data_IF_372171457933
#
_entry.id   IF_372171457933
#
_cell.length_a   1.000
_cell.length_b   1.000
_cell.length_c   1.000
_cell.angle_alpha   90.00
_cell.angle_beta   90.00
_cell.angle_gamma   90.00
#
_symmetry.space_group_name_H-M   'P 1'
#
loop_
_entity.id
_entity.type
_entity.pdbx_description
1 polymer ?
#
# COMPACT_ATOMS: atom_id res chain seq x y z
N UNK A 1 3.23 1.23 21.75
CA UNK A 1 4.53 0.51 21.75
C UNK A 1 5.39 0.34 20.63
N UNK A 2 6.20 1.23 20.23
CA UNK A 2 7.21 1.04 18.46
C UNK A 2 8.08 0.02 18.72
N UNK A 3 7.46 -1.21 17.73
CA UNK A 3 8.35 -2.08 17.56
C UNK A 3 9.48 -1.81 17.65
N UNK A 4 10.70 -2.49 18.28
CA UNK A 4 12.19 -2.28 17.62
C UNK A 4 12.40 -2.71 16.30
N UNK A 5 13.25 -2.54 15.55
CA UNK A 5 13.56 -2.99 14.27
C UNK A 5 14.00 -4.23 14.97
N UNK A 6 14.55 -4.77 16.18
CA UNK A 6 14.88 -6.16 15.65
C UNK A 6 14.17 -7.11 16.63
N UNK A 7 12.84 -6.47 16.95
CA UNK A 7 11.89 -7.31 17.37
C UNK A 7 11.80 -8.72 16.46
N UNK A 8 11.63 -9.68 16.82
CA UNK A 8 11.42 -10.76 15.74
C UNK A 8 9.95 -10.89 15.05
N UNK A 9 9.15 -10.23 15.75
CA UNK A 9 7.64 -9.93 15.79
C UNK A 9 7.26 -8.99 14.25
N UNK A 10 8.22 -8.08 14.32
CA UNK A 10 8.39 -6.72 13.38
C UNK A 10 9.02 -7.53 12.41
N UNK A 11 9.42 -8.31 11.82
CA UNK A 11 10.34 -9.13 10.64
C UNK A 11 9.31 -10.13 10.54
N UNK A 12 8.19 -10.99 11.42
CA UNK A 12 7.64 -11.67 10.97
C UNK A 12 6.40 -11.22 10.34
N UNK A 13 5.66 -9.73 10.82
CA UNK A 13 5.05 -8.73 10.52
C UNK A 13 4.90 -8.13 9.12
N UNK A 14 6.88 -7.89 8.96
CA UNK A 14 6.77 -7.48 7.31
C UNK A 14 6.33 -8.42 6.14
N UNK A 15 7.02 -9.85 7.09
CA UNK A 15 6.79 -10.94 6.11
C UNK A 15 5.66 -11.18 5.54
N UNK A 16 4.49 -11.13 6.44
CA UNK A 16 3.00 -11.16 6.05
C UNK A 16 2.15 -10.06 5.53
N UNK A 17 3.06 -8.89 5.61
CA UNK A 17 2.20 -8.04 5.04
C UNK A 17 2.37 -7.62 3.82
N UNK A 18 3.95 -7.91 3.25
CA UNK A 18 4.42 -8.09 2.18
C UNK A 18 4.16 -9.11 1.29
N UNK A 19 3.79 -10.44 1.89
CA UNK A 19 2.92 -11.51 1.39
C UNK A 19 1.17 -11.03 0.90
N UNK A 20 0.34 -10.34 1.59
CA UNK A 20 -0.68 -10.22 1.17
C UNK A 20 -0.83 -8.92 0.25
N UNK A 21 0.19 -7.91 0.35
CA UNK A 21 0.66 -6.75 -0.72
C UNK A 21 0.44 -7.58 -1.84
N UNK A 22 1.36 -8.51 -2.18
CA UNK A 22 1.77 -9.28 -3.62
C UNK A 22 0.32 -9.84 -3.86
N UNK A 23 -0.17 -10.41 -3.22
CA UNK A 23 -1.35 -11.26 -3.44
C UNK A 23 -2.52 -10.27 -4.00
N UNK A 24 -2.60 -8.86 -3.57
CA UNK A 24 -3.62 -8.24 -3.70
C UNK A 24 -3.09 -7.69 -5.14
N UNK A 25 -1.38 -7.24 -5.34
CA UNK A 25 -0.87 -6.69 -6.47
C UNK A 25 -1.29 -7.84 -7.59
N UNK A 26 -1.28 -8.83 -7.57
CA UNK A 26 -0.75 -10.16 -8.28
C UNK A 26 -2.67 -10.40 -8.75
N UNK A 27 -3.48 -10.07 -8.39
CA UNK A 27 -5.04 -9.78 -8.45
C UNK A 27 -5.81 -9.62 -9.88
N UNK A 28 -6.43 -10.30 -10.29
CA UNK A 28 -6.44 -10.09 -11.92
C UNK A 28 -7.10 -8.71 -12.41
N UNK A 29 -7.76 -7.90 -11.12
CA UNK A 29 -8.10 -6.58 -11.08
C UNK A 29 -6.89 -5.59 -10.32
N UNK A 30 -6.07 -6.24 -9.92
CA UNK A 30 -4.98 -5.26 -9.09
C UNK A 30 -4.18 -4.40 -10.02
N UNK A 31 -3.98 -4.26 -11.45
CA UNK A 31 -3.28 -3.97 -12.27
C UNK A 31 -3.92 -1.96 -11.99
N UNK A 32 -5.24 -2.38 -12.54
CA UNK A 32 -5.71 -0.78 -12.07
C UNK A 32 -5.28 0.32 -10.63
N UNK A 33 -5.25 -0.37 -10.03
CA UNK A 33 -4.74 -0.14 -8.30
C UNK A 33 -3.05 0.52 -8.20
N UNK A 34 -2.22 -0.49 -9.17
CA UNK A 34 -0.90 -0.26 -8.83
C UNK A 34 -0.16 1.19 -8.93
N UNK A 35 -0.70 1.96 -9.29
CA UNK A 35 -0.79 3.39 -9.53
C UNK A 35 -1.89 4.40 -9.25
N UNK A 36 -1.52 5.36 -8.82
CA UNK A 36 -2.46 6.46 -8.95
C UNK A 36 -4.02 6.57 -9.97
N UNK A 37 -5.06 6.53 -9.44
CA UNK A 37 -6.24 6.86 -10.83
C UNK A 37 -6.19 8.03 -11.67
N UNK A 38 -6.05 7.94 -12.93
CA UNK A 38 -5.67 9.24 -13.71
C UNK A 38 -7.01 9.16 -13.83
N UNK A 39 -7.93 10.88 -13.76
CA UNK A 39 -9.06 11.39 -14.14
C UNK A 39 -10.03 10.76 -15.31
N UNK A 40 -8.51 11.00 -16.37
CA UNK A 40 -9.04 10.41 -17.37
C UNK A 40 -9.43 8.95 -17.81
N UNK A 41 -9.68 8.06 -16.85
CA UNK A 41 -10.34 6.61 -16.30
C UNK A 41 -11.68 7.00 -15.51
N UNK A 42 -11.21 7.37 -14.46
CA UNK A 42 -12.47 8.12 -13.36
C UNK A 42 -12.68 9.61 -13.46
N UNK A 43 -13.27 10.00 -14.47
CA UNK A 43 -13.54 11.49 -14.15
C UNK A 43 -14.43 11.53 -12.57
N UNK A 44 -13.97 12.71 -12.14
CA UNK A 44 -14.44 13.51 -10.77
C UNK A 44 -13.80 12.80 -9.70
N UNK A 45 -12.83 12.10 -9.92
CA UNK A 45 -12.28 10.84 -9.31
C UNK A 45 -12.03 11.45 -7.73
N UNK A 46 -11.23 12.71 -7.95
CA UNK A 46 -10.45 13.62 -6.89
C UNK A 46 -11.43 14.62 -5.88
N UNK A 47 -12.59 14.31 -6.41
CA UNK A 47 -14.21 15.64 -5.98
C UNK A 47 -14.40 14.38 -4.73
N UNK A 48 -14.80 12.92 -5.33
CA UNK A 48 -15.32 12.14 -4.43
C UNK A 48 -14.42 11.99 -3.39
N UNK A 49 -12.99 11.04 -3.97
CA UNK A 49 -11.92 10.26 -2.80
C UNK A 49 -10.75 11.13 -2.36
N UNK A 50 -11.46 11.83 -1.31
CA UNK A 50 -9.99 12.82 -0.41
C UNK A 50 -9.20 12.46 -0.23
N UNK A 51 -9.04 10.80 0.01
CA UNK A 51 -8.07 10.37 0.68
C UNK A 51 -7.09 9.57 -0.56
N UNK A 52 -6.98 9.83 -1.76
CA UNK A 52 -6.55 8.85 -2.90
C UNK A 52 -5.64 7.96 -2.12
N UNK A 53 -5.20 6.71 -2.74
CA UNK A 53 -4.19 5.57 -1.92
C UNK A 53 -4.08 4.74 -3.38
N UNK A 54 -3.02 4.30 -3.58
CA UNK A 54 -1.86 3.40 -4.47
C UNK A 54 -1.60 2.44 -4.10
N UNK A 55 -1.32 0.83 -4.71
CA UNK A 55 -0.44 -0.03 -3.85
C UNK A 55 0.88 -0.03 -4.14
N UNK A 56 1.60 0.87 -5.02
CA UNK A 56 2.97 1.42 -5.09
C UNK A 56 3.14 2.33 -3.50
N UNK A 57 2.17 3.36 -3.07
CA UNK A 57 2.00 4.15 -1.93
C UNK A 57 2.20 2.95 -0.82
N UNK A 58 1.23 2.31 -0.50
CA UNK A 58 1.24 0.91 0.31
C UNK A 58 2.32 0.45 0.60
N UNK A 59 3.16 0.14 -0.86
CA UNK A 59 4.51 -0.95 -0.50
C UNK A 59 5.82 0.18 -0.27
N UNK A 60 5.73 1.59 -0.74
CA UNK A 60 6.53 2.32 -0.09
C UNK A 60 5.70 2.38 1.43
N UNK A 61 5.44 2.43 2.38
CA UNK A 61 4.80 2.72 3.46
C UNK A 61 5.52 1.01 3.99
N UNK A 62 5.06 0.31 3.91
CA UNK A 62 5.81 -0.85 4.25
C UNK A 62 7.29 -1.11 4.32
N UNK A 63 7.58 -0.39 3.37
CA UNK A 63 9.14 -0.61 3.24
C UNK A 63 9.85 -0.10 4.42
N UNK A 64 9.56 1.40 3.92
CA UNK A 64 10.13 2.76 4.92
C UNK A 64 9.75 2.36 6.07
N UNK A 65 8.55 2.31 7.02
CA UNK A 65 7.72 2.01 7.81
C UNK A 65 6.78 3.50 7.79
N UNK A 66 5.95 2.95 9.13
CA UNK A 66 4.69 3.95 9.03
C UNK A 66 5.27 5.55 9.62
N UNK A 67 6.98 5.79 9.53
CA UNK A 67 7.22 7.19 10.21
C UNK A 67 7.03 8.00 9.12
N UNK A 68 5.92 8.15 7.76
CA UNK A 68 5.81 9.57 7.16
C UNK A 68 4.21 9.43 6.88
N UNK A 69 3.46 9.56 8.14
CA UNK A 69 2.17 10.29 8.45
C UNK A 69 2.56 11.59 9.21
#
# INVERSE_FOLDING_TARGET
KKLSKEDPRHKSWLKNINLLWREIANHKNGTMFMNPIKESIAPQYYDIVKKPMDLKTIKNRIRDGVSAL
#
